data_IF_562187609058
#
_entry.id   IF_562187609058
#
_cell.length_a   1.000
_cell.length_b   1.000
_cell.length_c   1.000
_cell.angle_alpha   90.00
_cell.angle_beta   90.00
_cell.angle_gamma   90.00
#
_symmetry.space_group_name_H-M   'P 1'
#
loop_
_entity.id
_entity.type
_entity.pdbx_description
1 polymer ?
#
# COMPACT_ATOMS: atom_id res chain seq x y z
N UNK A 1 -2.88 21.09 -0.08
CA UNK A 1 -1.53 20.69 0.15
C UNK A 1 -1.49 19.30 1.15
N UNK A 2 -0.90 18.33 0.62
CA UNK A 2 -0.66 16.76 1.22
C UNK A 2 -0.91 15.91 0.15
N UNK A 3 0.28 16.05 -0.80
CA UNK A 3 -0.04 14.48 -1.99
C UNK A 3 0.62 13.86 -1.63
N UNK A 4 1.28 13.29 -1.04
CA UNK A 4 2.32 12.50 -0.78
C UNK A 4 2.19 11.60 0.20
N UNK A 5 1.53 10.80 1.33
CA UNK A 5 1.25 10.13 2.04
C UNK A 5 1.03 8.74 1.94
N UNK A 6 0.08 8.81 0.99
CA UNK A 6 -0.45 7.40 0.53
C UNK A 6 0.10 6.41 0.09
N UNK A 7 0.79 6.60 -1.23
CA UNK A 7 1.53 6.10 -1.69
C UNK A 7 2.13 4.33 -1.63
N UNK A 8 2.75 4.43 -0.79
CA UNK A 8 3.69 3.63 -0.60
C UNK A 8 3.06 2.12 -0.32
N UNK A 9 1.61 1.50 -0.03
CA UNK A 9 1.39 0.13 -0.19
C UNK A 9 0.64 0.25 -1.47
N UNK A 10 0.54 0.94 -2.78
CA UNK A 10 0.05 0.55 -3.55
C UNK A 10 1.07 0.37 -4.78
N UNK A 11 2.66 0.87 -4.40
CA UNK A 11 3.40 0.63 -5.43
C UNK A 11 4.00 -0.86 -6.13
N UNK A 12 2.96 -1.87 -5.89
CA UNK A 12 3.48 -3.20 -5.87
C UNK A 12 2.15 -4.30 -7.12
N UNK A 13 2.30 -3.77 -7.62
CA UNK A 13 1.83 -4.48 -9.27
C UNK A 13 2.65 -4.58 -10.13
N UNK A 14 4.18 -3.76 -9.58
CA UNK A 14 5.21 -3.03 -10.76
C UNK A 14 6.08 -3.96 -11.69
N UNK A 15 6.72 -4.61 -10.92
CA UNK A 15 7.98 -5.52 -11.32
C UNK A 15 8.22 -6.78 -11.10
N UNK A 16 8.72 -7.36 -12.00
CA UNK A 16 9.59 -8.68 -12.34
C UNK A 16 9.91 -8.81 -13.03
N UNK A 17 11.36 -8.41 -13.07
CA UNK A 17 12.29 -8.25 -14.13
C UNK A 17 12.81 -9.84 -13.93
N UNK A 18 12.69 -10.98 -13.41
CA UNK A 18 13.21 -12.19 -13.25
C UNK A 18 12.16 -13.01 -14.28
N UNK A 19 13.56 -14.18 -14.40
CA UNK A 19 13.11 -14.86 -16.23
C UNK A 19 11.72 -15.49 -16.34
N UNK A 20 11.00 -15.80 -15.20
CA UNK A 20 9.64 -16.24 -15.28
C UNK A 20 8.79 -15.11 -16.11
N UNK A 21 8.73 -13.25 -16.52
CA UNK A 21 8.29 -12.97 -17.38
C UNK A 21 9.15 -12.20 -18.70
N UNK A 22 10.10 -12.83 -18.84
CA UNK A 22 10.66 -13.02 -20.18
C UNK A 22 10.12 -14.23 -21.01
N UNK A 23 9.22 -15.47 -20.61
CA UNK A 23 8.32 -16.35 -21.43
C UNK A 23 7.40 -15.89 -21.53
N UNK A 24 6.73 -14.81 -20.78
CA UNK A 24 5.56 -13.93 -21.04
C UNK A 24 5.74 -12.96 -22.10
N UNK A 25 6.85 -11.99 -21.86
CA UNK A 25 7.26 -11.09 -22.85
C UNK A 25 6.86 -11.28 -24.47
N UNK A 26 6.15 -12.67 -25.22
CA UNK A 26 6.05 -12.69 -26.52
C UNK A 26 4.77 -12.81 -26.88
N UNK A 27 3.92 -13.18 -25.67
CA UNK A 27 2.31 -13.15 -25.82
C UNK A 27 1.94 -11.43 -25.83
N UNK A 28 1.30 -10.69 -26.64
CA UNK A 28 0.43 -10.07 -26.23
C UNK A 28 -1.02 -10.31 -27.12
N UNK A 29 -1.91 -10.14 -26.31
CA UNK A 29 -2.22 -9.66 -24.84
C UNK A 29 -1.91 -10.14 -23.75
N UNK A 30 -1.65 -9.38 -22.83
CA UNK A 30 -1.55 -9.61 -21.61
C UNK A 30 -2.78 -10.44 -21.36
N UNK A 31 -2.91 -12.00 -21.03
CA UNK A 31 -3.54 -12.96 -20.67
C UNK A 31 -3.73 -13.12 -19.01
N UNK A 32 -4.64 -12.96 -18.14
CA UNK A 32 -4.79 -13.36 -16.87
C UNK A 32 -4.47 -14.47 -16.38
N UNK A 33 -4.70 -15.62 -17.07
CA UNK A 33 -4.51 -16.98 -16.27
C UNK A 33 -3.26 -17.07 -16.51
N UNK A 34 -2.97 -16.76 -17.84
CA UNK A 34 -1.27 -17.06 -18.05
C UNK A 34 -0.19 -16.05 -17.40
N UNK A 35 -0.76 -15.12 -16.81
CA UNK A 35 0.14 -14.07 -16.02
C UNK A 35 -0.18 -15.09 -14.63
N UNK A 36 -1.53 -15.34 -14.03
CA UNK A 36 -1.20 -15.85 -12.36
C UNK A 36 -0.37 -16.95 -12.42
N UNK A 37 -0.68 -18.15 -13.54
CA UNK A 37 -0.06 -19.09 -13.96
C UNK A 37 1.28 -18.55 -13.11
N UNK A 38 2.29 -17.98 -14.31
CA UNK A 38 3.37 -17.46 -14.07
C UNK A 38 3.91 -17.05 -13.02
N UNK A 39 3.36 -15.94 -12.48
CA UNK A 39 3.87 -15.49 -11.36
C UNK A 39 3.95 -16.67 -10.14
N UNK A 40 2.37 -17.60 -10.08
CA UNK A 40 2.57 -18.72 -9.11
C UNK A 40 3.88 -19.70 -9.03
N UNK A 41 4.16 -19.95 -9.97
CA UNK A 41 5.05 -20.82 -10.91
C UNK A 41 6.50 -20.33 -10.33
N UNK A 42 6.73 -18.84 -10.55
CA UNK A 42 7.93 -18.41 -9.81
C UNK A 42 8.15 -18.67 -8.73
N UNK A 43 9.72 -19.89 -8.66
CA UNK A 43 10.03 -20.15 -7.43
C UNK A 43 11.20 -18.68 -6.86
N UNK A 44 11.69 -17.70 -7.33
CA UNK A 44 12.04 -16.86 -6.62
C UNK A 44 11.90 -16.79 -5.55
N UNK A 45 13.25 -16.36 -4.86
CA UNK A 45 12.96 -16.11 -3.08
C UNK A 45 13.16 -14.67 -3.07
N UNK A 46 13.64 -13.49 -4.14
CA UNK A 46 13.22 -12.25 -4.13
C UNK A 46 12.20 -11.96 -3.52
N UNK A 47 12.36 -10.46 -2.46
CA UNK A 47 10.74 -9.92 -1.83
C UNK A 47 10.17 -9.43 -2.76
N UNK A 48 10.29 -8.85 -3.76
CA UNK A 48 9.10 -8.55 -4.69
C UNK A 48 8.32 -9.61 -5.55
N UNK A 49 9.21 -10.74 -6.18
CA UNK A 49 8.95 -11.80 -6.69
C UNK A 49 7.62 -12.73 -5.55
N UNK A 50 8.07 -12.90 -4.21
CA UNK A 50 6.71 -13.61 -3.66
C UNK A 50 5.99 -12.92 -3.06
N UNK A 51 6.30 -11.38 -3.20
CA UNK A 51 5.04 -10.47 -3.24
C UNK A 51 4.04 -10.74 -4.30
N UNK A 52 4.70 -10.65 -5.56
CA UNK A 52 3.91 -10.85 -6.90
C UNK A 52 3.14 -12.30 -6.54
N UNK A 53 3.80 -13.44 -5.97
CA UNK A 53 3.33 -14.74 -5.96
C UNK A 53 1.85 -14.27 -5.23
N UNK A 54 2.08 -13.80 -3.97
CA UNK A 54 0.64 -13.99 -3.04
C UNK A 54 0.00 -13.24 -3.91
N UNK A 55 0.29 -11.51 -4.41
CA UNK A 55 -0.58 -10.95 -4.81
C UNK A 55 -1.64 -11.65 -6.23
N UNK A 56 -0.96 -12.39 -7.10
CA UNK A 56 -1.45 -13.13 -8.13
C UNK A 56 -2.63 -13.90 -7.33
N UNK A 57 -2.15 -14.99 -6.01
CA UNK A 57 -3.27 -15.59 -5.25
C UNK A 57 -4.47 -14.92 -4.97
N UNK A 58 -4.05 -13.73 -4.37
CA UNK A 58 -5.19 -12.70 -3.98
C UNK A 58 -5.95 -12.31 -5.08
N UNK A 59 -5.64 -12.20 -6.10
CA UNK A 59 -6.68 -11.80 -7.31
C UNK A 59 -7.84 -12.90 -7.52
N UNK A 60 -6.94 -14.26 -7.36
CA UNK A 60 -8.30 -15.27 -7.94
C UNK A 60 -9.68 -15.11 -7.02
N UNK A 61 -9.48 -14.71 -5.77
CA UNK A 61 -10.77 -14.31 -5.02
C UNK A 61 -11.86 -13.16 -5.27
N UNK A 62 -11.31 -12.55 -6.88
CA UNK A 62 -11.82 -11.32 -6.93
C UNK A 62 -12.33 -11.28 -8.70
N UNK A 63 -13.18 -12.14 -8.75
CA UNK A 63 -13.63 -12.12 -10.83
C UNK A 63 -13.37 -10.77 -10.95
N UNK A 64 -13.88 -9.81 -10.72
CA UNK A 64 -13.96 -8.52 -11.03
C UNK A 64 -12.35 -7.94 -11.82
N UNK A 65 -11.15 -8.29 -11.34
CA UNK A 65 -9.87 -7.79 -11.64
C UNK A 65 -9.28 -9.33 -12.87
N UNK A 66 -10.11 -10.48 -13.12
CA UNK A 66 -10.14 -11.05 -14.09
C UNK A 66 -10.77 -10.63 -15.47
N UNK A 67 -11.71 -10.13 -15.23
CA UNK A 67 -13.06 -9.49 -16.12
C UNK A 67 -12.21 -8.13 -16.87
N UNK A 68 -11.67 -7.64 -15.75
CA UNK A 68 -10.96 -5.91 -16.22
C UNK A 68 -9.80 -6.40 -16.99
N UNK A 69 -9.05 -7.84 -16.98
CA UNK A 69 -8.20 -7.85 -17.79
C UNK A 69 -8.73 -8.54 -19.34
N UNK A 70 -10.15 -9.47 -19.35
CA UNK A 70 -10.99 -9.19 -20.66
C UNK A 70 -11.42 -8.36 -21.19
N UNK A 71 -11.44 -7.13 -20.72
CA UNK A 71 -12.15 -5.99 -21.28
C UNK A 71 -11.30 -4.83 -21.49
N UNK A 72 -10.00 -4.95 -21.12
CA UNK A 72 -8.91 -4.24 -21.51
C UNK A 72 -7.61 -4.95 -22.09
N UNK A 73 -7.85 -5.82 -23.70
CA UNK A 73 -6.87 -6.70 -24.09
C UNK A 73 -5.30 -5.98 -24.68
N UNK A 74 -5.99 -4.89 -25.32
CA UNK A 74 -4.81 -4.09 -25.92
C UNK A 74 -3.53 -3.64 -25.03
N UNK A 75 -4.04 -3.51 -24.02
CA UNK A 75 -3.07 -2.61 -22.76
C UNK A 75 -2.10 -3.73 -22.63
N UNK A 76 -1.11 -2.82 -22.70
CA UNK A 76 0.61 -3.28 -22.16
C UNK A 76 0.71 -3.57 -20.85
N UNK A 77 1.64 -4.13 -20.06
CA UNK A 77 2.02 -4.26 -18.98
C UNK A 77 2.66 -3.18 -18.35
N UNK A 78 3.21 -2.00 -18.79
CA UNK A 78 3.54 -1.00 -18.28
C UNK A 78 2.25 -0.09 -18.15
N UNK A 79 1.40 0.07 -18.39
CA UNK A 79 0.03 0.39 -18.78
C UNK A 79 -0.91 0.19 -17.86
N UNK A 80 -1.18 -1.29 -18.07
CA UNK A 80 -1.88 -2.38 -16.99
C UNK A 80 -1.59 -2.14 -15.73
N UNK A 81 0.05 -2.13 -15.40
CA UNK A 81 0.66 -1.82 -14.15
C UNK A 81 -0.06 -0.87 -12.91
N UNK A 82 0.24 0.23 -14.35
CA UNK A 82 -0.11 1.85 -13.38
C UNK A 82 -1.46 2.07 -13.36
N UNK A 83 -2.33 1.40 -14.12
CA UNK A 83 -3.50 1.43 -13.62
C UNK A 83 -3.81 0.73 -12.57
N UNK A 84 -3.36 -0.75 -12.68
CA UNK A 84 -3.62 -1.23 -11.83
C UNK A 84 -3.41 -0.49 -10.10
N UNK A 85 -2.48 0.06 -10.28
CA UNK A 85 -1.78 1.06 -9.29
C UNK A 85 -2.88 2.15 -8.65
N UNK A 86 -3.57 2.91 -9.62
CA UNK A 86 -4.09 3.54 -9.40
C UNK A 86 -5.66 3.27 -9.03
N UNK A 87 -6.27 2.18 -9.81
CA UNK A 87 -7.37 1.98 -9.13
C UNK A 87 -7.30 1.11 -7.94
N UNK A 88 -6.23 0.17 -7.52
CA UNK A 88 -6.06 0.18 -6.20
C UNK A 88 -5.69 1.26 -5.07
N UNK A 89 -5.16 2.80 -5.57
CA UNK A 89 -5.28 3.69 -4.35
C UNK A 89 -6.96 3.97 -4.72
N UNK A 90 -7.33 3.86 -5.60
CA UNK A 90 -8.58 5.30 -5.08
C UNK A 90 -9.89 4.19 -4.37
N UNK A 91 -9.44 2.63 -4.63
CA UNK A 91 -10.32 1.88 -4.15
C UNK A 91 -9.82 2.02 -2.78
N UNK A 92 -9.22 1.86 -1.95
CA UNK A 92 -8.54 1.98 -0.62
C UNK A 92 -9.50 2.73 0.27
N UNK A 93 -10.04 3.94 -0.10
CA UNK A 93 -11.00 4.45 0.05
C UNK A 93 -12.88 3.88 0.09
N UNK A 94 -12.92 2.60 -0.37
CA UNK A 94 -13.96 1.81 -0.26
C UNK A 94 -13.97 0.79 0.97
N UNK A 95 -12.92 0.43 0.74
CA UNK A 95 -12.78 -0.23 1.84
C UNK A 95 -13.08 -0.82 3.69
N UNK A 96 -13.70 -1.25 4.48
CA UNK A 96 -14.46 -1.31 5.63
C UNK A 96 -12.97 -0.90 6.43
N UNK A 97 -13.01 -0.16 7.42
CA UNK A 97 -12.28 0.32 8.89
C UNK A 97 -11.68 -0.58 8.85
N UNK A 98 -12.00 -1.61 9.04
CA UNK A 98 -10.92 -3.02 9.86
C UNK A 98 -10.07 -3.77 8.92
N UNK A 99 -10.48 -3.47 7.57
CA UNK A 99 -9.25 -3.46 6.45
C UNK A 99 -8.17 -2.06 6.73
N UNK A 100 -8.60 -1.18 6.61
CA UNK A 100 -7.61 0.25 6.77
C UNK A 100 -7.09 0.31 8.43
N UNK A 101 -7.05 -0.63 8.83
CA UNK A 101 -6.53 -0.61 10.32
C UNK A 101 -5.79 -1.88 9.85
N UNK A 102 -6.25 -2.90 9.88
CA UNK A 102 -5.00 -3.97 9.21
C UNK A 102 -3.82 -3.47 8.05
N UNK A 103 -4.20 -3.10 6.94
CA UNK A 103 -3.62 -1.84 6.39
C UNK A 103 -2.17 -1.14 6.98
N UNK A 104 -3.19 -0.11 8.14
CA UNK A 104 -2.51 0.74 8.98
C UNK A 104 -1.13 -0.14 10.00
N UNK A 105 -1.69 -1.46 10.18
CA UNK A 105 -0.69 -2.27 11.21
C UNK A 105 0.39 -2.76 10.40
N UNK A 106 -0.10 -3.89 8.90
CA UNK A 106 0.77 -4.05 8.27
C UNK A 106 1.82 -2.70 7.76
N UNK A 107 1.43 -1.57 7.53
CA UNK A 107 2.62 -0.68 7.44
C UNK A 107 3.08 -0.32 8.56
N UNK A 108 2.75 -0.04 9.94
CA UNK A 108 3.86 -0.05 10.90
C UNK A 108 4.40 -0.96 10.71
N UNK A 109 4.35 -2.36 10.63
CA UNK A 109 5.28 -3.77 10.44
C UNK A 109 6.87 -3.20 9.41
N UNK A 110 5.99 -2.83 8.24
CA UNK A 110 6.70 -2.50 7.05
C UNK A 110 8.24 -1.69 7.37
N UNK A 111 7.43 -0.37 8.39
CA UNK A 111 8.38 0.66 8.62
C UNK A 111 9.02 0.43 9.50
N UNK A 112 8.94 -0.32 10.51
CA UNK A 112 9.79 -0.72 11.49
C UNK A 112 10.88 -1.64 11.17
N UNK A 113 10.82 -2.52 10.16
CA UNK A 113 11.84 -3.37 9.52
C UNK A 113 12.12 -2.69 8.55
N UNK A 114 11.81 -1.63 7.70
CA UNK A 114 12.75 -1.02 6.92
C UNK A 114 14.36 -0.14 7.79
N UNK A 115 15.38 -0.08 7.10
CA UNK A 115 16.07 0.99 6.86
C UNK A 115 15.94 2.03 6.89
N UNK A 116 16.32 3.16 7.41
CA UNK A 116 16.35 4.58 7.48
C UNK A 116 15.99 4.93 6.20
N UNK A 117 16.81 4.63 5.08
CA UNK A 117 16.39 5.41 3.75
C UNK A 117 15.20 5.04 3.39
N UNK A 118 14.96 3.96 3.64
CA UNK A 118 13.25 3.33 2.87
C UNK A 118 12.59 3.26 3.58
N UNK A 119 12.21 3.48 5.08
CA UNK A 119 11.20 4.22 6.13
C UNK A 119 10.81 5.59 5.66
N UNK A 120 12.16 6.04 5.42
CA UNK A 120 12.33 7.87 4.90
C UNK A 120 11.13 8.21 3.28
N UNK A 121 11.63 6.72 2.21
CA UNK A 121 11.34 6.96 1.36
C UNK A 121 9.71 6.25 1.15
N UNK A 122 9.47 5.81 1.86
CA UNK A 122 8.27 5.13 2.37
C UNK A 122 6.86 5.93 2.50
N UNK A 123 7.54 6.93 3.84
CA UNK A 123 6.62 8.14 3.99
C UNK A 123 6.48 8.99 3.38
N UNK A 124 7.60 9.32 2.27
CA UNK A 124 7.29 10.41 1.32
C UNK A 124 6.95 10.24 0.03
N UNK A 125 6.37 8.57 -0.19
CA UNK A 125 5.17 8.59 -1.02
C UNK A 125 6.42 7.94 -2.28
N UNK A 126 7.60 7.96 -2.36
CA UNK A 126 8.95 7.75 -3.10
C UNK A 126 9.64 6.43 -3.21
N UNK A 127 8.93 5.50 -2.73
CA UNK A 127 9.85 4.09 -1.97
C UNK A 127 10.32 3.57 -3.61
N UNK A 128 11.56 3.05 -4.04
CA UNK A 128 11.79 2.63 -5.17
C UNK A 128 11.45 1.00 -5.43
N UNK A 129 11.77 0.56 -6.57
CA UNK A 129 11.48 -0.84 -6.75
C UNK A 129 12.32 -2.17 -6.14
N UNK A 130 13.58 -1.36 -5.72
CA UNK A 130 14.99 -1.99 -5.06
C UNK A 130 14.56 -1.97 -3.78
N UNK A 131 14.03 -0.49 -3.33
CA UNK A 131 13.17 -0.82 -1.53
C UNK A 131 12.19 -1.09 -1.42
N UNK A 132 11.46 -1.51 -2.08
CA UNK A 132 10.60 -2.15 -1.81
C UNK A 132 11.01 -3.95 -2.09
N UNK A 133 11.94 -4.15 -2.94
CA UNK A 133 12.01 -5.99 -2.55
C UNK A 133 13.27 -5.67 -1.67
N UNK A 134 14.08 -4.79 -1.31
CA UNK A 134 14.60 -4.71 0.43
C UNK A 134 13.66 -4.98 0.95
N UNK A 135 12.52 -4.32 1.32
CA UNK A 135 11.39 -4.31 2.60
C UNK A 135 10.56 -5.87 2.50
N UNK A 136 10.04 -6.55 0.98
CA UNK A 136 9.39 -7.86 1.13
C UNK A 136 10.86 -8.77 1.05
N UNK A 137 11.42 -8.61 1.10
CA UNK A 137 12.77 -9.19 1.36
C UNK A 137 12.74 -9.99 2.75
N UNK A 138 13.07 -8.93 3.65
CA UNK A 138 12.52 -8.80 5.55
C UNK A 138 11.19 -9.86 5.69
N UNK A 139 10.14 -9.83 5.21
CA UNK A 139 8.51 -9.98 5.11
C UNK A 139 8.57 -11.56 5.00
N UNK A 140 7.47 -11.93 6.26
CA UNK A 140 7.40 -13.63 5.55
C UNK A 140 6.15 -13.80 4.89
N UNK A 141 5.95 -14.67 4.16
CA UNK A 141 4.91 -15.13 3.30
C UNK A 141 3.79 -14.60 3.73
N UNK A 142 3.54 -15.23 4.87
CA UNK A 142 2.06 -14.78 6.12
C UNK A 142 1.95 -12.68 5.92
N UNK A 143 2.96 -12.49 6.18
CA UNK A 143 2.81 -10.36 5.71
C UNK A 143 2.55 -10.28 4.36
N UNK A 144 3.39 -10.78 3.74
CA UNK A 144 3.34 -10.75 2.31
C UNK A 144 2.14 -11.13 1.62
N UNK A 145 1.30 -11.97 2.14
CA UNK A 145 -0.32 -12.45 1.99
C UNK A 145 -1.49 -11.26 2.42
N UNK A 146 -1.36 -10.73 3.53
CA UNK A 146 -2.29 -10.35 4.15
C UNK A 146 -2.27 -8.76 3.20
N UNK A 147 -0.95 -8.30 2.67
CA UNK A 147 -0.88 -6.97 2.31
C UNK A 147 -1.29 -7.54 0.92
N UNK A 148 -1.00 -8.01 0.31
CA UNK A 148 -1.37 -8.61 -1.12
C UNK A 148 -3.12 -8.39 -1.19
N UNK A 149 -3.70 -9.53 0.15
CA UNK A 149 -5.31 -9.36 -0.11
C UNK A 149 -5.44 -8.05 -0.01
N UNK A 150 -5.03 -6.67 0.56
CA UNK A 150 -5.45 -5.80 0.83
C UNK A 150 -5.93 -5.02 -0.42
N UNK A 151 -4.40 -5.12 -1.18
CA UNK A 151 -3.92 -4.37 -2.53
C UNK A 151 -5.10 -4.70 -3.32
N UNK A 152 -5.34 -6.25 -3.85
CA UNK A 152 -6.06 -6.96 -4.40
C UNK A 152 -8.12 -6.40 -4.35
N UNK A 153 -8.24 -6.61 -2.86
CA UNK A 153 -9.01 -6.04 -2.63
C UNK A 153 -9.41 -4.79 -2.65
N UNK A 154 -8.60 -3.89 -2.61
CA UNK A 154 -8.55 -2.28 -3.27
C UNK A 154 -9.29 -2.11 -4.49
N UNK A 155 -8.18 -3.39 -5.50
CA UNK A 155 -8.56 -3.21 -6.88
C UNK A 155 -9.85 -3.20 -7.06
N UNK A 156 -10.11 -4.71 -6.34
CA UNK A 156 -11.85 -4.88 -6.37
C UNK A 156 -12.52 -3.90 -6.41
N UNK A 157 -12.69 -3.76 -5.41
CA UNK A 157 -13.60 -2.48 -5.09
C UNK A 157 -13.95 -1.27 -6.06
N UNK A 158 -12.94 -0.81 -6.35
CA UNK A 158 -12.02 0.13 -7.19
C UNK A 158 -13.48 -0.46 -8.96
N UNK A 159 -13.20 -1.67 -8.90
CA UNK A 159 -12.81 -1.99 -10.44
C UNK A 159 -15.09 -2.55 -10.13
N UNK A 160 -15.06 -2.50 -9.11
CA UNK A 160 -17.01 -2.64 -8.84
C UNK A 160 -17.44 -1.63 -8.20
N UNK A 161 -16.34 -0.64 -8.32
CA UNK A 161 -17.08 0.98 -7.83
C UNK A 161 -17.92 0.56 -6.38
N UNK A 162 -17.64 -0.23 -5.94
CA UNK A 162 -18.93 -0.50 -4.76
C UNK A 162 -17.72 -1.12 -3.45
N UNK A 163 -18.03 -0.84 -1.94
CA UNK A 163 -18.67 0.36 -1.53
C UNK A 163 -18.63 1.53 -2.57
N UNK A 164 -19.80 2.82 -1.88
CA UNK A 164 -19.25 4.49 -2.27
C UNK A 164 -17.61 4.30 -1.66
N UNK A 165 -17.11 5.65 -2.15
CA UNK A 165 -15.69 6.24 -1.89
C UNK A 165 -16.18 6.74 -0.34
N UNK A 166 -15.09 6.55 0.27
CA UNK A 166 -15.85 6.79 1.67
C UNK A 166 -14.28 8.40 2.03
N UNK A 167 -14.69 9.25 2.99
CA UNK A 167 -13.18 10.52 3.18
C UNK A 167 -13.46 10.67 5.20
N UNK A 168 -12.84 10.37 5.21
CA UNK A 168 -12.73 10.76 6.91
C UNK A 168 -12.91 12.09 7.24
N UNK A 169 -14.11 12.50 8.28
CA UNK A 169 -14.30 13.71 9.01
C UNK A 169 -12.95 14.46 9.41
N UNK A 170 -12.61 15.76 9.08
CA UNK A 170 -11.52 16.37 9.59
C UNK A 170 -11.81 16.71 10.91
N UNK A 171 -13.02 16.42 12.20
CA UNK A 171 -13.14 16.83 12.97
C UNK A 171 -12.75 15.15 13.62
N UNK A 172 -13.18 14.66 13.45
CA UNK A 172 -12.81 13.05 13.86
C UNK A 172 -11.14 12.79 13.60
N UNK A 173 -10.43 13.30 12.84
CA UNK A 173 -9.33 13.45 12.37
C UNK A 173 -8.51 14.04 13.70
N UNK A 174 -8.86 15.57 13.26
CA UNK A 174 -8.60 16.26 14.72
C UNK A 174 -8.29 15.65 15.95
N UNK A 175 -9.83 15.31 16.44
CA UNK A 175 -9.76 14.50 17.72
C UNK A 175 -8.53 13.27 18.16
N UNK A 176 -8.39 12.72 16.73
CA UNK A 176 -7.54 11.66 16.55
C UNK A 176 -6.23 12.05 17.24
N UNK A 177 -5.77 13.36 16.62
CA UNK A 177 -4.46 13.90 17.11
C UNK A 177 -4.71 14.40 17.95
N UNK A 178 -5.14 14.71 19.04
CA UNK A 178 -5.63 15.11 20.35
C UNK A 178 -5.42 13.59 21.11
N UNK A 179 -5.88 13.00 20.70
CA UNK A 179 -5.50 11.77 21.49
C UNK A 179 -3.97 10.84 21.85
N UNK A 180 -3.41 11.30 20.30
CA UNK A 180 -1.92 10.94 20.46
C UNK A 180 -1.45 12.07 20.80
N UNK A 181 -1.91 13.03 21.05
CA UNK A 181 -0.89 14.05 21.76
C UNK A 181 -0.93 13.90 23.51
N UNK A 182 -1.51 13.38 24.11
CA UNK A 182 -1.84 12.69 25.22
C UNK A 182 -0.89 11.56 25.60
N UNK A 183 -0.69 11.17 24.61
CA UNK A 183 0.41 10.02 24.41
C UNK A 183 2.25 10.02 24.24
N UNK A 184 1.91 10.61 23.47
CA UNK A 184 3.99 10.90 23.00
C UNK A 184 4.19 12.24 23.40
N UNK A 185 3.52 13.12 23.96
CA UNK A 185 3.34 14.29 24.98
C UNK A 185 3.73 15.34 23.66
N UNK A 186 3.67 16.57 24.12
CA UNK A 186 3.12 17.76 23.37
C UNK A 186 4.45 18.38 22.52
N UNK A 187 5.40 17.97 22.86
CA UNK A 187 6.75 18.44 21.75
C UNK A 187 7.10 17.50 20.35
N UNK A 188 6.65 16.18 21.17
CA UNK A 188 6.64 15.09 19.52
C UNK A 188 5.53 15.34 19.01
N UNK A 189 4.50 15.76 19.90
CA UNK A 189 2.98 15.97 18.50
C UNK A 189 3.33 17.60 17.87
N UNK A 190 3.81 17.96 18.79
CA UNK A 190 4.71 19.74 17.72
C UNK A 190 5.22 19.41 16.43
N UNK A 191 5.95 18.19 16.57
CA UNK A 191 7.25 17.58 15.54
C UNK A 191 6.31 16.90 15.01
N UNK A 192 5.78 15.91 15.18
CA UNK A 192 4.89 15.32 13.90
C UNK A 192 3.91 15.95 13.10
N UNK A 193 3.39 16.95 13.91
CA UNK A 193 2.04 18.08 13.20
C UNK A 193 3.39 18.43 11.82
N UNK A 194 4.28 19.20 12.60
CA UNK A 194 4.89 20.33 11.69
C UNK A 194 5.78 19.00 10.53
N UNK A 195 6.54 18.17 11.04
CA UNK A 195 6.88 17.15 9.76
C UNK A 195 5.95 16.74 9.18
N UNK A 196 4.55 16.39 9.30
CA UNK A 196 3.79 16.40 8.16
C UNK A 196 3.60 16.62 7.03
N UNK A 197 3.84 18.23 7.08
CA UNK A 197 3.82 19.57 6.58
C UNK A 197 4.84 19.82 5.90
N UNK A 198 5.72 19.00 6.17
CA UNK A 198 7.01 19.28 5.01
C UNK A 198 7.96 17.75 5.06
N UNK A 199 7.28 17.34 4.78
CA UNK A 199 7.54 15.49 4.43
C UNK A 199 8.46 15.26 3.47
N UNK A 200 8.29 15.86 2.33
CA UNK A 200 8.91 15.74 0.99
C UNK A 200 10.07 16.40 1.23
N UNK A 201 10.59 17.54 2.17
CA UNK A 201 11.93 18.06 2.56
C UNK A 201 12.48 17.72 4.01
N UNK A 202 12.04 17.15 4.22
CA UNK A 202 12.94 16.27 5.77
C UNK A 202 13.86 15.96 5.32
N UNK A 203 14.85 15.91 6.50
CA UNK A 203 16.08 14.82 6.34
C UNK A 203 15.82 13.64 6.15
N UNK A 204 16.27 12.37 5.93
CA UNK A 204 15.69 10.69 6.56
C UNK A 204 15.25 10.35 7.61
N UNK A 205 16.45 10.73 8.63
CA UNK A 205 15.92 10.36 9.92
C UNK A 205 14.84 10.97 10.13
N UNK A 206 14.60 12.09 9.86
CA UNK A 206 13.00 13.16 10.62
C UNK A 206 12.01 12.51 9.89
N UNK A 207 11.89 12.35 8.65
CA UNK A 207 11.04 11.47 7.72
C UNK A 207 11.09 10.32 8.24
N UNK A 208 11.77 9.66 8.28
CA UNK A 208 11.70 8.14 9.17
C UNK A 208 11.10 7.59 10.60
N UNK A 209 11.52 9.11 11.45
CA UNK A 209 10.89 9.15 12.60
C UNK A 209 9.18 9.49 12.54
N UNK A 210 9.23 10.50 11.69
CA UNK A 210 7.85 10.53 11.29
C UNK A 210 6.59 9.84 11.05
N UNK A 211 7.44 8.69 9.82
CA UNK A 211 6.67 7.75 9.17
C UNK A 211 6.28 6.52 10.82
N UNK A 212 7.84 6.53 11.37
CA UNK A 212 7.37 5.26 12.46
C UNK A 212 6.22 5.74 13.64
N UNK A 213 6.30 6.73 14.20
CA UNK A 213 5.13 7.78 14.85
C UNK A 213 3.88 7.26 14.40
N UNK A 214 3.60 7.86 13.19
CA UNK A 214 2.73 7.58 12.56
C UNK A 214 1.50 6.50 12.90
N UNK A 215 2.60 5.87 11.92
CA UNK A 215 1.80 4.17 11.76
C UNK A 215 1.24 3.65 13.32
N UNK A 216 2.68 3.63 14.02
CA UNK A 216 2.67 3.20 15.63
C UNK A 216 1.59 3.91 16.53
N UNK A 217 0.98 5.22 16.13
CA UNK A 217 0.11 5.37 17.08
C UNK A 217 -1.39 5.07 16.46
N UNK A 218 -1.70 4.46 15.42
CA UNK A 218 -2.79 4.14 14.76
C UNK A 218 -3.48 2.95 15.71
N UNK A 219 -2.08 2.01 16.25
CA UNK A 219 -2.84 1.16 16.90
C UNK A 219 -2.68 1.13 18.09
N UNK A 220 -2.39 2.30 18.77
CA UNK A 220 -2.47 2.81 20.14
C UNK A 220 -4.08 3.58 20.12
N UNK A 221 -4.53 3.79 19.30
CA UNK A 221 -5.78 4.53 18.95
C UNK A 221 -7.14 3.45 18.93
N UNK A 222 -8.74 3.76 19.54
CA UNK A 222 -9.20 2.85 19.74
C UNK A 222 -10.70 3.96 19.11
N UNK A 223 -11.78 3.08 18.70
CA UNK A 223 -13.12 3.35 17.95
C UNK A 223 -12.74 4.29 17.02
N UNK A 224 -13.60 5.27 17.16
CA UNK A 224 -14.06 6.03 15.96
C UNK A 224 -12.46 7.11 15.73
N UNK A 225 -12.01 7.14 16.32
CA UNK A 225 -10.37 7.85 16.71
C UNK A 225 -9.67 7.19 15.43
N UNK A 226 -9.61 5.90 15.36
CA UNK A 226 -8.58 4.79 15.16
C UNK A 226 -9.27 4.64 13.37
N UNK A 227 -10.21 4.44 13.56
CA UNK A 227 -11.45 4.22 12.17
C UNK A 227 -10.88 5.81 11.26
N UNK A 228 -11.03 6.39 11.81
CA UNK A 228 -11.07 8.39 10.96
C UNK A 228 -9.61 8.31 10.66
N UNK A 229 -8.59 8.00 11.39
CA UNK A 229 -6.90 8.25 11.03
C UNK A 229 -6.73 7.08 10.15
N UNK A 230 -6.87 6.07 10.14
CA UNK A 230 -7.16 4.89 8.95
C UNK A 230 -7.37 5.21 7.59
N UNK A 231 -8.70 5.69 8.07
CA UNK A 231 -9.58 6.33 6.55
C UNK A 231 -8.34 7.57 6.30
N UNK A 232 -8.05 8.52 7.08
CA UNK A 232 -7.22 9.66 6.37
C UNK A 232 -6.18 9.25 5.70
N UNK A 233 -5.24 8.41 6.32
CA UNK A 233 -4.29 7.96 5.21
C UNK A 233 -4.46 7.78 4.22
N UNK A 234 -5.80 7.17 3.70
CA UNK A 234 -5.75 6.45 1.96
C UNK A 234 -6.90 7.93 1.69
N UNK A 235 -7.13 8.94 2.39
CA UNK A 235 -8.09 9.66 1.60
C UNK A 235 -7.38 10.88 1.16
N UNK A 236 -6.53 11.10 0.28
CA UNK A 236 -6.22 12.43 -0.49
C UNK A 236 -6.60 12.62 -2.19
#
# INVERSE_FOLDING_TARGET
MGKNVSVALVTVAALSSSMGWRAYQQRRPVDYDSMVEALIANESSGGLDRYLRQWALATKDHPEIRQWFEVTPTMNRQERQQQSIQLAQAGLRRLSDRILIQRAEALSHIVDLADEKDCAAFGRGNVTDAGLSRIFSIMDDEALGRISVIAASALAAELRQAPLSRQAMATDVEQAFVEISIRVGNEDTQRLANNLQRMSTLADEEACWTTRILYKQIATLRGRNQDALALALVSN
#
